data_IF_493673971344
#
_entry.id   IF_493673971344
#
_cell.length_a   1.000
_cell.length_b   1.000
_cell.length_c   1.000
_cell.angle_alpha   90.00
_cell.angle_beta   90.00
_cell.angle_gamma   90.00
#
_symmetry.space_group_name_H-M   'P 1'
#
loop_
_entity.id
_entity.type
_entity.pdbx_description
1 polymer ?
#
# COMPACT_ATOMS: atom_id res chain seq x y z
N UNK A 1 -31.90 -5.50 -13.58
CA UNK A 1 -30.43 -5.03 -14.30
C UNK A 1 -30.04 -4.04 -13.30
N UNK A 2 -30.89 -3.15 -12.74
CA UNK A 2 -30.38 -2.24 -11.50
C UNK A 2 -30.70 -2.36 -10.77
N UNK A 3 -31.82 -3.75 -9.94
CA UNK A 3 -30.87 -4.14 -8.62
C UNK A 3 -29.86 -5.09 -8.79
N UNK A 4 -29.13 -5.79 -9.81
CA UNK A 4 -27.54 -6.08 -9.95
C UNK A 4 -26.52 -4.73 -9.62
N UNK A 5 -26.89 -4.19 -10.12
CA UNK A 5 -25.99 -3.26 -10.21
C UNK A 5 -25.90 -2.43 -8.36
N UNK A 6 -27.00 -2.03 -8.21
CA UNK A 6 -27.15 -1.59 -6.81
C UNK A 6 -26.00 -2.32 -6.03
N UNK A 7 -26.40 -4.14 -5.56
CA UNK A 7 -26.21 -4.76 -5.37
C UNK A 7 -24.74 -5.02 -5.08
N UNK A 8 -24.15 -4.51 -6.04
CA UNK A 8 -22.62 -4.91 -6.46
C UNK A 8 -21.85 -3.54 -6.07
N UNK A 9 -22.39 -2.36 -6.38
CA UNK A 9 -21.82 -1.41 -5.85
C UNK A 9 -22.01 -0.91 -4.25
N UNK A 10 -23.17 -1.74 -3.77
CA UNK A 10 -23.52 -1.82 -1.94
C UNK A 10 -21.92 -2.91 -1.31
N UNK A 11 -22.37 -3.44 -2.22
CA UNK A 11 -20.91 -5.07 -1.79
C UNK A 11 -19.74 -4.19 -1.86
N UNK A 12 -19.37 -3.73 -3.01
CA UNK A 12 -18.07 -2.79 -2.80
C UNK A 12 -17.94 -2.02 -1.70
N UNK A 13 -18.55 -1.24 -1.37
CA UNK A 13 -18.79 -0.29 -0.18
C UNK A 13 -18.75 -1.13 1.11
N UNK A 14 -19.14 -2.33 1.11
CA UNK A 14 -19.42 -3.07 2.42
C UNK A 14 -18.12 -3.51 2.67
N UNK A 15 -17.51 -3.93 1.14
CA UNK A 15 -15.89 -4.81 1.40
C UNK A 15 -14.99 -3.88 1.69
N UNK A 16 -14.84 -2.63 1.46
CA UNK A 16 -13.63 -1.67 2.12
C UNK A 16 -13.92 -1.51 3.16
N UNK A 17 -15.12 -1.04 3.77
CA UNK A 17 -15.56 -1.21 5.53
C UNK A 17 -14.88 -2.37 6.03
N UNK A 18 -15.06 -3.22 5.60
CA UNK A 18 -14.84 -4.52 6.00
C UNK A 18 -12.74 -5.14 6.00
N UNK A 19 -12.70 -4.82 4.76
CA UNK A 19 -11.19 -4.55 4.83
C UNK A 19 -10.56 -3.79 5.46
N UNK A 20 -11.11 -2.40 5.49
CA UNK A 20 -10.80 -1.50 6.53
C UNK A 20 -10.81 -1.87 8.07
N UNK A 21 -11.42 -2.92 8.47
CA UNK A 21 -12.09 -3.16 9.93
C UNK A 21 -10.66 -4.53 9.59
N UNK A 22 -10.45 -4.98 8.78
CA UNK A 22 -9.33 -6.23 8.75
C UNK A 22 -7.79 -6.17 8.62
N UNK A 23 -7.28 -4.68 9.02
CA UNK A 23 -6.80 -4.17 8.99
C UNK A 23 -6.20 -3.66 10.82
N UNK A 24 -7.40 -4.04 11.31
CA UNK A 24 -6.91 -4.33 12.89
C UNK A 24 -7.09 -5.57 13.33
N UNK A 25 -7.92 -6.31 12.29
CA UNK A 25 -8.31 -7.77 12.62
C UNK A 25 -9.13 -8.51 11.67
N UNK A 26 -8.55 -9.79 11.49
CA UNK A 26 -9.23 -10.37 9.98
C UNK A 26 -8.59 -11.82 10.53
N UNK A 27 -9.57 -13.08 10.07
CA UNK A 27 -9.26 -14.26 10.34
C UNK A 27 -8.77 -14.75 9.02
N UNK A 28 -7.51 -15.28 9.27
CA UNK A 28 -7.19 -16.04 7.66
C UNK A 28 -7.79 -17.43 7.35
N UNK A 29 -7.13 -17.97 6.85
CA UNK A 29 -8.18 -19.15 5.75
C UNK A 29 -8.26 -20.27 7.16
N UNK A 30 -6.71 -20.33 7.89
CA UNK A 30 -7.15 -21.15 9.25
C UNK A 30 -7.90 -20.87 10.64
N UNK A 31 -9.12 -19.98 10.08
CA UNK A 31 -9.56 -19.38 11.42
C UNK A 31 -9.02 -19.10 12.69
N UNK A 32 -7.63 -18.50 12.29
CA UNK A 32 -6.66 -17.73 13.11
C UNK A 32 -6.63 -16.09 13.25
N UNK A 33 -6.83 -15.40 14.17
CA UNK A 33 -7.10 -13.82 14.11
C UNK A 33 -5.81 -13.39 13.61
N UNK A 34 -5.54 -12.55 12.76
CA UNK A 34 -4.47 -11.83 12.28
C UNK A 34 -4.71 -10.07 12.60
N UNK A 35 -3.94 -9.66 13.09
CA UNK A 35 -3.89 -8.31 13.45
C UNK A 35 -2.75 -7.40 12.43
N UNK A 36 -2.97 -6.83 11.74
CA UNK A 36 -1.99 -6.59 10.44
C UNK A 36 -1.51 -5.64 10.68
N UNK A 37 -1.97 -4.54 11.51
CA UNK A 37 -1.06 -3.44 11.48
C UNK A 37 -0.83 -2.97 12.65
N UNK A 38 -1.45 -3.90 14.25
CA UNK A 38 -1.19 -4.42 15.43
C UNK A 38 0.31 -4.87 15.41
N UNK A 39 0.55 -5.82 14.78
CA UNK A 39 1.41 -6.98 14.40
C UNK A 39 2.45 -6.01 13.78
N UNK A 40 2.81 -5.01 12.84
CA UNK A 40 3.80 -4.48 11.87
C UNK A 40 4.20 -3.61 13.25
N UNK A 41 3.26 -3.05 13.90
CA UNK A 41 3.36 -2.24 15.22
C UNK A 41 4.39 -2.68 16.05
N UNK A 42 3.94 -3.74 16.32
CA UNK A 42 4.79 -4.87 17.42
C UNK A 42 5.67 -4.82 16.93
N UNK A 43 6.46 -5.33 15.75
CA UNK A 43 7.36 -6.39 14.84
C UNK A 43 8.75 -5.21 15.03
N UNK A 44 7.72 -3.71 14.32
CA UNK A 44 8.71 -2.41 14.50
C UNK A 44 8.90 -2.15 15.41
N UNK A 45 8.40 -2.03 16.64
CA UNK A 45 8.66 -0.67 18.39
C UNK A 45 9.57 -2.31 18.59
N UNK A 46 9.44 -3.93 18.52
CA UNK A 46 10.44 -4.57 18.84
C UNK A 46 11.67 -4.61 18.54
N UNK A 47 11.85 -4.41 16.70
CA UNK A 47 13.09 -3.81 16.11
C UNK A 47 13.87 -2.92 16.65
N UNK A 48 13.19 -1.42 16.89
CA UNK A 48 13.66 -0.71 17.65
C UNK A 48 14.34 -0.82 18.96
N UNK A 49 13.45 -0.90 19.81
CA UNK A 49 14.14 -1.68 20.92
C UNK A 49 15.40 -2.50 20.65
N UNK A 50 15.44 -3.33 20.21
CA UNK A 50 16.93 -4.13 19.86
C UNK A 50 18.05 -3.46 19.49
N UNK A 51 17.69 -2.50 18.53
CA UNK A 51 18.93 -0.95 18.46
C UNK A 51 19.27 0.11 19.58
N UNK A 52 18.12 0.24 20.83
CA UNK A 52 18.22 1.05 21.58
C UNK A 52 19.23 0.93 22.88
N UNK A 53 19.87 -0.34 22.92
CA UNK A 53 21.24 -0.36 23.99
C UNK A 53 22.42 -0.09 23.00
N UNK A 54 22.58 -0.22 21.74
CA UNK A 54 23.77 0.40 21.30
C UNK A 54 23.64 1.89 20.62
N UNK A 55 22.96 2.15 20.50
CA UNK A 55 22.26 3.83 19.86
C UNK A 55 22.48 4.10 21.30
N UNK A 56 22.21 3.76 22.44
CA UNK A 56 22.51 5.06 24.12
C UNK A 56 24.08 5.25 23.79
N UNK A 57 24.86 4.23 23.11
CA UNK A 57 26.66 4.25 23.36
C UNK A 57 27.08 5.69 22.49
N UNK A 58 26.16 5.78 21.59
CA UNK A 58 26.96 7.05 20.51
C UNK A 58 26.69 8.30 21.05
N UNK A 59 27.36 9.18 20.24
CA UNK A 59 27.10 10.63 20.69
C UNK A 59 25.64 11.20 20.11
N UNK A 60 25.20 11.79 20.77
CA UNK A 60 24.07 12.52 20.60
C UNK A 60 23.88 13.29 18.42
N UNK A 61 25.43 13.62 18.13
CA UNK A 61 25.49 13.79 16.58
C UNK A 61 26.69 12.59 15.83
N UNK A 62 26.39 12.27 14.84
CA UNK A 62 27.01 10.99 14.05
C UNK A 62 25.81 10.83 12.68
N UNK A 63 26.56 9.91 12.25
CA UNK A 63 25.89 9.35 10.90
C UNK A 63 24.39 8.75 10.93
N UNK A 64 24.59 8.62 12.42
CA UNK A 64 22.71 8.25 12.59
C UNK A 64 22.18 9.08 13.03
N UNK A 65 22.21 9.82 13.62
CA UNK A 65 21.69 11.11 14.01
C UNK A 65 20.47 11.21 13.80
N UNK A 66 20.65 12.16 12.25
CA UNK A 66 19.27 12.14 11.41
C UNK A 66 18.54 11.19 11.01
N UNK A 67 19.08 10.39 10.41
CA UNK A 67 18.21 8.86 9.88
C UNK A 67 17.48 8.58 11.52
N UNK A 68 17.73 8.46 12.48
CA UNK A 68 17.34 8.31 13.90
C UNK A 68 16.43 9.34 13.98
N UNK A 69 16.07 10.69 13.91
CA UNK A 69 15.63 11.66 13.97
C UNK A 69 14.29 11.12 13.61
N UNK A 70 14.57 10.94 11.70
CA UNK A 70 13.60 11.47 10.96
C UNK A 70 12.58 9.89 11.29
N UNK A 71 13.41 8.38 11.93
CA UNK A 71 12.66 7.30 12.07
C UNK A 71 12.05 7.75 13.42
N UNK A 72 11.97 8.27 13.84
CA UNK A 72 11.15 9.04 15.39
C UNK A 72 10.51 9.72 15.34
N UNK A 73 10.55 10.45 14.17
CA UNK A 73 9.14 11.42 13.53
C UNK A 73 7.83 10.45 12.40
N UNK A 74 8.41 10.25 11.94
CA UNK A 74 7.41 8.82 11.12
C UNK A 74 6.90 7.96 11.61
N UNK A 75 7.78 7.40 12.98
CA UNK A 75 6.75 6.57 13.90
C UNK A 75 5.70 7.06 14.59
N UNK A 76 6.20 8.34 14.54
CA UNK A 76 5.01 9.36 16.08
C UNK A 76 3.78 9.77 15.03
N UNK A 77 3.90 10.39 13.88
CA UNK A 77 2.83 10.19 12.67
C UNK A 77 2.46 9.17 12.29
N UNK A 78 3.19 8.19 12.12
CA UNK A 78 2.23 7.10 11.57
C UNK A 78 1.56 6.19 12.70
N UNK A 79 2.03 6.74 14.10
CA UNK A 79 1.16 6.34 14.92
C UNK A 79 -0.29 7.03 14.81
N UNK A 80 -0.05 8.32 14.94
CA UNK A 80 -1.29 9.41 14.96
C UNK A 80 -2.36 9.01 13.61
N UNK A 81 -1.04 8.68 12.56
CA UNK A 81 -2.46 8.61 11.23
C UNK A 81 -3.03 7.14 10.93
N UNK A 82 -2.20 5.95 12.02
CA UNK A 82 -3.16 4.76 12.17
C UNK A 82 -4.37 4.82 13.15
N UNK A 83 -4.29 5.85 14.28
CA UNK A 83 -5.58 6.36 15.12
C UNK A 83 -6.73 7.34 14.48
N UNK A 84 -5.99 7.74 13.58
CA UNK A 84 -6.81 8.77 12.65
C UNK A 84 -7.60 7.98 11.79
N UNK A 85 -7.49 7.17 11.35
CA UNK A 85 -7.64 5.86 9.90
C UNK A 85 -8.83 5.12 10.63
N UNK A 86 -8.51 4.42 12.13
CA UNK A 86 -9.31 3.65 13.07
C UNK A 86 -10.88 4.74 13.12
N UNK A 87 -10.47 5.57 13.53
CA UNK A 87 -11.60 6.75 14.44
C UNK A 87 -12.32 6.90 12.90
N UNK A 88 -11.92 7.39 11.64
CA UNK A 88 -13.07 7.62 10.35
C UNK A 88 -13.24 6.45 9.86
N UNK A 89 -13.03 4.87 10.01
CA UNK A 89 -13.56 3.50 9.84
C UNK A 89 -14.66 3.71 10.81
N UNK A 90 -14.65 3.85 11.71
CA UNK A 90 -15.53 3.82 12.89
C UNK A 90 -17.34 4.83 12.50
N UNK A 91 -16.30 5.67 12.24
CA UNK A 91 -17.64 7.04 11.35
C UNK A 91 -17.77 6.28 10.33
N UNK A 92 -17.67 6.00 9.77
CA UNK A 92 -18.04 5.30 8.08
C UNK A 92 -18.94 3.85 8.61
N UNK A 93 -18.35 3.17 9.22
CA UNK A 93 -19.05 1.99 9.77
C UNK A 93 -20.44 2.15 10.04
N UNK A 94 -20.14 3.41 10.93
CA UNK A 94 -21.55 3.75 12.18
C UNK A 94 -22.70 4.45 10.90
N UNK A 95 -21.88 5.53 9.82
CA UNK A 95 -22.78 5.85 8.79
C UNK A 95 -23.42 4.74 7.91
N UNK A 96 -22.02 3.54 7.78
CA UNK A 96 -23.52 2.87 7.06
C UNK A 96 -24.04 2.60 7.17
N UNK A 97 -24.62 2.27 8.47
CA UNK A 97 -25.51 1.21 9.05
C UNK A 97 -27.22 2.01 9.06
N UNK A 98 -26.30 3.65 9.33
CA UNK A 98 -27.44 4.39 9.65
C UNK A 98 -27.79 5.48 8.62
N UNK A 99 -27.26 5.76 7.50
CA UNK A 99 -27.62 6.59 6.34
C UNK A 99 -28.09 6.42 5.37
N UNK A 100 -29.03 4.96 5.29
CA UNK A 100 -30.01 4.81 4.02
C UNK A 100 -31.35 4.92 4.79
N UNK A 101 -32.69 5.48 3.98
CA UNK A 101 -33.81 5.44 3.75
C UNK A 101 -34.18 4.94 4.86
N UNK A 102 -34.62 4.94 6.28
CA UNK A 102 -34.77 3.95 7.08
C UNK A 102 -33.93 3.34 8.21
N UNK A 103 -32.39 3.67 8.16
CA UNK A 103 -31.67 3.51 9.05
C UNK A 103 -31.26 2.02 8.74
N UNK A 104 -31.30 1.93 7.80
CA UNK A 104 -30.55 0.71 6.98
C UNK A 104 -29.65 1.05 5.94
N UNK A 105 -28.70 -0.06 5.74
CA UNK A 105 -27.55 0.20 4.47
C UNK A 105 -27.92 0.54 3.17
N UNK A 106 -27.62 1.93 2.27
CA UNK A 106 -27.73 2.47 1.46
C UNK A 106 -28.53 1.39 0.02
N UNK A 107 -29.72 1.50 -0.20
CA UNK A 107 -30.63 1.05 -1.17
C UNK A 107 -30.39 1.63 -2.30
N UNK A 108 -30.38 2.81 -2.34
CA UNK A 108 -30.55 3.55 -4.17
C UNK A 108 -29.27 4.31 -4.32
N UNK A 109 -29.63 4.05 -5.48
CA UNK A 109 -28.10 4.46 -6.30
C UNK A 109 -27.69 5.97 -5.92
N UNK A 110 -28.44 7.14 -5.42
CA UNK A 110 -28.10 8.09 -4.87
C UNK A 110 -27.51 7.84 -3.36
N UNK A 111 -28.04 7.16 -2.68
CA UNK A 111 -27.31 6.90 -1.42
C UNK A 111 -26.13 5.86 -1.78
N UNK A 112 -25.95 5.41 -2.60
CA UNK A 112 -24.97 4.64 -2.77
C UNK A 112 -23.28 5.73 -3.42
N UNK A 113 -23.63 6.58 -4.05
CA UNK A 113 -22.54 7.36 -5.10
C UNK A 113 -22.02 7.97 -3.64
N UNK A 114 -23.49 9.27 -3.01
CA UNK A 114 -22.97 9.32 -1.57
C UNK A 114 -21.92 8.80 -0.59
N UNK A 115 -22.00 6.90 -0.53
CA UNK A 115 -21.23 6.41 0.52
C UNK A 115 -20.19 5.78 -0.05
N UNK A 116 -20.30 5.74 -1.61
CA UNK A 116 -18.74 6.02 -2.60
C UNK A 116 -18.01 7.12 -2.71
N UNK A 117 -18.66 8.20 -1.92
CA UNK A 117 -17.92 10.08 -2.14
C UNK A 117 -17.48 9.71 -0.76
N UNK A 118 -18.09 9.91 0.46
CA UNK A 118 -17.73 9.39 1.46
C UNK A 118 -16.84 8.66 1.95
N UNK A 119 -16.54 7.64 1.41
CA UNK A 119 -15.37 6.01 1.96
C UNK A 119 -14.28 6.71 0.46
N UNK A 120 -14.19 8.06 0.26
CA UNK A 120 -13.02 8.22 -0.39
C UNK A 120 -11.71 8.66 0.43
N UNK A 121 -12.06 9.15 1.43
CA UNK A 121 -10.99 10.13 2.69
C UNK A 121 -10.27 8.68 3.38
N UNK A 122 -11.24 7.43 3.61
CA UNK A 122 -10.49 6.52 3.83
C UNK A 122 -9.99 5.84 2.87
N UNK A 123 -10.06 5.22 1.76
CA UNK A 123 -9.43 5.05 0.71
C UNK A 123 -8.03 5.67 0.65
N UNK A 124 -7.64 6.65 0.39
CA UNK A 124 -6.73 7.62 0.56
C UNK A 124 -6.03 7.42 1.91
N UNK A 125 -6.73 7.33 2.84
CA UNK A 125 -6.16 7.05 4.08
C UNK A 125 -5.25 5.78 4.39
N UNK A 126 -6.04 5.03 3.55
CA UNK A 126 -5.62 3.80 3.39
C UNK A 126 -4.18 3.43 2.61
N UNK A 127 -3.48 4.23 1.48
CA UNK A 127 -3.00 4.51 0.53
C UNK A 127 -2.12 5.45 1.23
N UNK A 128 -1.77 6.12 1.99
CA UNK A 128 -0.86 6.83 2.74
C UNK A 128 -0.33 6.13 3.70
N UNK A 129 -1.55 5.10 4.09
CA UNK A 129 -0.69 4.25 5.33
C UNK A 129 0.47 3.36 4.58
N UNK A 130 0.28 2.88 3.36
CA UNK A 130 1.35 1.81 3.01
C UNK A 130 2.48 3.05 2.73
N UNK A 131 2.84 3.71 2.21
CA UNK A 131 3.60 4.47 2.22
C UNK A 131 4.46 4.72 3.38
N UNK A 132 3.89 5.55 4.62
CA UNK A 132 4.18 5.45 5.72
C UNK A 132 4.64 4.04 6.28
N UNK A 133 4.15 3.04 5.60
CA UNK A 133 4.58 1.97 6.80
C UNK A 133 5.58 1.08 6.13
N UNK A 134 6.04 1.30 4.86
CA UNK A 134 7.42 1.04 3.98
C UNK A 134 8.45 1.95 4.19
N UNK A 135 8.02 3.38 4.43
CA UNK A 135 9.18 3.95 4.91
C UNK A 135 9.68 3.92 6.03
N UNK A 136 8.55 3.53 7.38
CA UNK A 136 9.26 3.01 8.61
C UNK A 136 10.04 1.55 8.55
N UNK A 137 10.13 1.11 7.33
CA UNK A 137 10.75 -0.17 7.21
C UNK A 137 12.01 0.39 6.91
N UNK A 138 11.77 0.99 5.89
CA UNK A 138 13.20 1.59 4.90
C UNK A 138 14.35 2.46 5.85
N UNK A 139 13.30 3.15 6.83
CA UNK A 139 13.93 3.84 7.79
C UNK A 139 15.25 2.86 8.96
N UNK A 140 14.27 1.87 9.43
CA UNK A 140 14.87 0.95 10.73
C UNK A 140 16.09 0.04 9.57
N UNK A 141 15.74 -0.13 8.54
CA UNK A 141 16.89 -0.96 8.07
C UNK A 141 18.41 -0.21 7.12
N UNK A 142 18.05 1.30 7.02
CA UNK A 142 18.76 1.94 7.12
C UNK A 142 19.93 2.27 8.71
N UNK A 143 18.74 2.93 9.37
CA UNK A 143 19.68 3.15 10.83
C UNK A 143 19.97 1.46 11.25
N UNK A 144 20.05 0.38 10.63
CA UNK A 144 20.61 -0.82 11.15
C UNK A 144 22.33 -0.92 10.32
N UNK A 145 21.89 -0.70 8.54
CA UNK A 145 23.02 -0.16 8.06
C UNK A 145 24.07 0.71 8.62
N UNK A 146 24.04 1.90 9.25
CA UNK A 146 24.50 2.99 9.29
C UNK A 146 25.25 2.91 10.84
N UNK A 147 24.55 2.11 11.69
CA UNK A 147 24.97 1.36 13.05
C UNK A 147 26.19 0.57 12.48
N UNK A 148 26.32 -0.57 11.79
CA UNK A 148 26.94 -1.86 11.52
C UNK A 148 28.44 -1.31 10.62
N UNK A 149 28.07 -0.21 9.85
CA UNK A 149 28.94 0.20 8.69
C UNK A 149 29.54 1.57 9.21
N UNK A 150 29.05 2.64 9.80
CA UNK A 150 29.77 3.70 10.47
C UNK A 150 29.83 3.82 11.65
N UNK A 151 29.25 3.09 12.40
CA UNK A 151 29.11 2.95 14.15
C UNK A 151 30.13 2.13 14.63
N UNK A 152 30.59 1.12 13.94
CA UNK A 152 31.46 -0.06 14.19
C UNK A 152 30.30 -1.00 15.19
N UNK A 153 28.78 -0.99 15.02
CA UNK A 153 27.88 -1.78 16.11
C UNK A 153 28.51 -3.31 15.85
N UNK A 154 28.87 -4.03 14.76
CA UNK A 154 29.11 -4.94 14.60
C UNK A 154 30.81 -5.64 15.63
N UNK A 155 31.02 -4.34 16.65
CA UNK A 155 32.17 -4.76 17.04
C UNK A 155 32.07 -4.53 18.87
N UNK A 156 30.55 -4.25 18.42
CA UNK A 156 30.16 -3.73 20.24
C UNK A 156 29.32 -5.13 21.18
N UNK A 157 29.85 -5.23 21.74
CA UNK A 157 29.30 -6.26 23.36
C UNK A 157 27.63 -6.33 22.89
N UNK A 158 27.11 -5.02 22.88
CA UNK A 158 25.55 -5.05 23.14
C UNK A 158 24.76 -4.83 21.96
N UNK A 159 25.53 -5.17 20.30
CA UNK A 159 24.70 -5.50 19.35
C UNK A 159 24.83 -7.18 19.10
N UNK A 160 23.52 -7.22 19.47
CA UNK A 160 23.03 -8.70 18.60
C UNK A 160 22.56 -9.01 17.37
N UNK A 161 23.53 -9.43 16.69
CA UNK A 161 23.23 -8.92 14.63
C UNK A 161 22.23 -10.08 14.37
N UNK A 162 22.35 -11.56 14.96
CA UNK A 162 21.67 -12.38 14.85
C UNK A 162 19.70 -11.76 15.20
N UNK A 163 19.61 -11.32 16.31
CA UNK A 163 18.48 -10.68 16.77
C UNK A 163 18.05 -9.52 16.30
N UNK A 164 18.54 -8.57 15.86
CA UNK A 164 18.18 -7.58 14.88
C UNK A 164 18.03 -8.47 13.59
N UNK A 165 18.80 -9.26 12.60
CA UNK A 165 18.71 -10.04 11.44
C UNK A 165 16.81 -10.26 11.33
N UNK A 166 17.04 -11.27 12.61
CA UNK A 166 15.64 -11.99 12.78
C UNK A 166 14.66 -11.12 13.22
N UNK A 167 14.86 -9.99 13.75
CA UNK A 167 13.91 -8.88 13.91
C UNK A 167 13.04 -7.59 12.26
N UNK A 168 13.92 -7.60 11.58
CA UNK A 168 14.20 -7.64 10.45
C UNK A 168 13.48 -8.22 9.41
N UNK A 169 13.65 -9.66 9.47
CA UNK A 169 12.62 -10.20 9.13
C UNK A 169 11.48 -10.29 9.30
N UNK A 170 11.07 -10.56 11.07
CA UNK A 170 9.20 -10.39 10.98
C UNK A 170 8.66 -8.76 11.34
N UNK A 171 9.58 -7.95 11.31
CA UNK A 171 9.15 -6.48 11.02
C UNK A 171 8.83 -6.43 8.76
N UNK A 172 9.86 -6.92 8.09
CA UNK A 172 9.15 -7.25 7.10
C UNK A 172 7.96 -7.77 6.69
N UNK A 173 7.92 -9.03 7.32
CA UNK A 173 6.93 -10.13 6.78
C UNK A 173 5.54 -9.41 7.63
N UNK A 174 5.29 -8.46 8.73
CA UNK A 174 4.16 -8.17 9.39
C UNK A 174 3.78 -7.02 8.46
N UNK A 175 5.27 -5.95 7.73
CA UNK A 175 4.59 -5.08 6.70
C UNK A 175 3.87 -5.55 5.58
N UNK A 176 4.35 -6.76 4.82
CA UNK A 176 3.90 -6.89 4.00
C UNK A 176 2.67 -7.48 3.84
N UNK A 177 1.84 -8.00 5.05
CA UNK A 177 0.79 -8.39 5.31
C UNK A 177 -0.28 -7.32 5.79
N UNK A 178 0.38 -6.31 6.50
CA UNK A 178 -0.52 -4.94 6.61
C UNK A 178 -0.50 -4.10 5.10
N UNK A 179 0.24 -3.85 4.52
CA UNK A 179 0.23 -3.48 3.23
C UNK A 179 -0.69 -3.75 2.42
N UNK A 180 -0.83 -5.70 2.18
CA UNK A 180 -1.51 -6.26 1.36
C UNK A 180 -3.12 -6.04 1.75
N UNK A 181 -3.45 -6.08 3.47
CA UNK A 181 -4.61 -5.73 3.80
C UNK A 181 -5.02 -4.00 4.02
N UNK A 182 -4.41 -3.13 3.73
CA UNK A 182 -4.22 -1.73 3.09
C UNK A 182 -5.00 -1.53 1.76
N UNK A 183 -4.20 -2.20 1.02
CA UNK A 183 -4.59 -2.29 -0.67
C UNK A 183 -6.24 -2.68 -0.53
N UNK A 184 -6.44 -3.63 0.34
CA UNK A 184 -7.83 -3.96 -0.34
C UNK A 184 -9.07 -3.32 -0.19
N UNK A 185 -8.51 -2.40 0.70
CA UNK A 185 -9.51 -1.02 1.28
C UNK A 185 -9.76 0.05 0.38
N UNK A 186 -8.38 0.24 -0.63
CA UNK A 186 -8.81 1.17 -1.19
C UNK A 186 -9.54 0.23 -3.16
N UNK A 187 -8.72 -0.71 -2.96
CA UNK A 187 -9.36 -1.71 -4.27
C UNK A 187 -10.85 -1.77 -4.10
N UNK A 188 -11.37 -1.89 -3.13
CA UNK A 188 -13.05 -2.14 -3.28
C UNK A 188 -13.80 -0.93 -3.33
N UNK A 189 -13.03 0.44 -2.51
CA UNK A 189 -13.69 1.72 -2.98
C UNK A 189 -13.01 2.43 -4.31
N UNK A 190 -12.04 1.65 -5.10
CA UNK A 190 -11.90 2.26 -6.16
C UNK A 190 -13.22 1.17 -7.50
N UNK A 191 -13.46 -0.06 -6.88
CA UNK A 191 -14.13 -0.80 -7.99
C UNK A 191 -15.90 -0.06 -7.90
N UNK A 192 -16.34 0.52 -6.16
CA UNK A 192 -17.21 1.13 -6.57
C UNK A 192 -17.47 2.24 -7.05
N UNK A 193 -16.41 3.25 -6.77
CA UNK A 193 -16.26 4.45 -7.65
C UNK A 193 -15.81 4.59 -9.44
N UNK A 194 -15.58 3.45 -9.83
CA UNK A 194 -15.42 3.22 -11.30
C UNK A 194 -16.96 2.95 -11.97
N UNK A 195 -17.57 2.11 -11.43
CA UNK A 195 -18.88 2.05 -10.84
C UNK A 195 -19.70 2.91 -11.33
N UNK A 196 -20.08 3.91 -10.22
CA UNK A 196 -20.55 4.55 -9.96
C UNK A 196 -20.24 6.23 -11.42
N UNK A 197 -19.05 6.12 -11.55
CA UNK A 197 -18.43 7.22 -12.36
C UNK A 197 -19.19 6.72 -13.65
N UNK A 198 -18.54 5.60 -14.19
CA UNK A 198 -18.93 5.47 -15.69
C UNK A 198 -20.73 5.06 -15.69
N UNK A 199 -21.49 4.77 -14.78
CA UNK A 199 -22.70 4.94 -15.06
C UNK A 199 -23.53 5.39 -13.95
N UNK A 200 -23.74 6.54 -13.97
CA UNK A 200 -24.31 6.88 -13.08
C UNK A 200 -25.76 7.50 -12.69
N UNK A 201 -26.55 7.13 -13.65
CA UNK A 201 -27.86 6.83 -13.23
C UNK A 201 -28.26 5.07 -13.27
N UNK A 202 -27.06 4.55 -12.88
CA UNK A 202 -27.38 3.15 -12.80
C UNK A 202 -28.09 2.45 -13.54
N UNK A 203 -28.35 3.04 -14.95
CA UNK A 203 -28.17 2.33 -16.55
C UNK A 203 -26.78 1.96 -17.25
N UNK A 204 -27.03 0.98 -18.29
CA UNK A 204 -26.69 1.27 -19.03
C UNK A 204 -26.70 2.36 -19.92
N UNK A 205 -24.95 2.84 -20.21
CA UNK A 205 -25.22 4.18 -20.93
C UNK A 205 -23.56 3.76 -21.96
N UNK A 206 -23.33 4.49 -23.21
CA UNK A 206 -22.22 4.28 -24.16
C UNK A 206 -20.92 5.10 -23.35
N UNK A 207 -20.20 4.03 -22.96
CA UNK A 207 -18.84 4.48 -22.23
C UNK A 207 -17.01 3.80 -23.40
N UNK A 208 -16.71 5.34 -24.23
CA UNK A 208 -15.79 4.87 -24.76
C UNK A 208 -14.80 3.69 -24.60
N UNK A 209 -14.68 3.33 -25.19
CA UNK A 209 -13.46 2.42 -25.14
C UNK A 209 -14.03 0.92 -24.18
N UNK A 210 -15.04 1.09 -23.84
CA UNK A 210 -16.07 -0.18 -22.66
C UNK A 210 -16.78 -0.64 -23.26
N UNK A 211 -17.98 0.28 -23.43
CA UNK A 211 -19.32 -0.49 -23.68
C UNK A 211 -19.94 0.68 -25.09
N UNK A 212 -20.95 -0.07 -25.78
CA UNK A 212 -22.10 0.69 -26.47
C UNK A 212 -22.89 0.09 -27.07
N UNK A 213 -24.40 0.74 -27.02
CA UNK A 213 -25.91 0.17 -27.26
C UNK A 213 -25.73 0.22 -28.99
N UNK A 214 -25.43 -0.52 -29.46
CA UNK A 214 -25.86 -1.04 -31.11
C UNK A 214 -26.80 -1.87 -31.49
N UNK A 215 -27.59 -1.16 -32.12
CA UNK A 215 -28.62 -1.52 -33.06
C UNK A 215 -28.94 -1.97 -34.20
N UNK A 216 -29.34 -2.98 -34.71
CA UNK A 216 -29.26 -4.16 -35.35
C UNK A 216 -29.11 -2.85 -36.68
N UNK A 217 -29.41 -1.77 -37.38
CA UNK A 217 -29.15 -0.96 -38.33
C UNK A 217 -27.85 -0.43 -38.29
N UNK A 218 -27.06 -0.02 -37.22
CA UNK A 218 -25.69 0.01 -36.95
C UNK A 218 -24.68 -1.55 -37.37
N UNK A 219 -25.21 -2.36 -36.89
CA UNK A 219 -24.77 -3.34 -37.27
C UNK A 219 -24.41 -3.91 -38.59
N UNK A 220 -25.73 -4.09 -39.26
CA UNK A 220 -26.07 -4.48 -40.48
C UNK A 220 -25.41 -3.33 -41.71
N UNK A 221 -24.94 -2.29 -40.90
CA UNK A 221 -23.85 -1.12 -41.95
C UNK A 221 -22.35 -1.10 -41.77
N UNK A 222 -22.46 -2.04 -40.99
CA UNK A 222 -20.91 -2.69 -40.43
C UNK A 222 -20.37 -3.99 -40.81
N UNK A 223 -21.30 -4.39 -42.28
CA UNK A 223 -21.00 -5.76 -42.30
C UNK A 223 -21.36 -7.12 -41.27
N UNK A 224 -21.91 -6.67 -40.59
CA UNK A 224 -22.56 -7.73 -39.13
C UNK A 224 -21.18 -8.13 -38.55
N UNK A 225 -20.23 -7.20 -38.56
CA UNK A 225 -19.12 -7.68 -37.85
C UNK A 225 -19.38 -7.22 -36.72
N UNK A 226 -19.04 -8.10 -35.49
CA UNK A 226 -19.12 -7.93 -34.21
C UNK A 226 -18.18 -7.41 -33.32
N UNK A 227 -16.80 -7.10 -33.92
CA UNK A 227 -15.82 -6.47 -33.71
C UNK A 227 -15.79 -5.15 -32.42
N UNK A 228 -15.09 -5.16 -31.18
CA UNK A 228 -15.80 -3.98 -30.23
C UNK A 228 -15.15 -3.02 -30.69
N UNK A 229 -13.84 -3.02 -31.51
CA UNK A 229 -13.29 -1.51 -31.87
C UNK A 229 -13.72 -1.18 -33.16
N UNK A 230 -14.82 -1.78 -33.94
CA UNK A 230 -15.64 -1.05 -34.73
C UNK A 230 -16.95 0.17 -33.92
N UNK A 231 -17.48 -0.22 -32.85
CA UNK A 231 -18.34 0.68 -31.78
C UNK A 231 -17.75 1.16 -31.11
N UNK A 232 -17.16 0.48 -30.17
CA UNK A 232 -16.33 1.33 -28.74
C UNK A 232 -15.76 2.32 -28.62
N UNK A 233 -14.67 2.50 -30.08
CA UNK A 233 -13.55 4.03 -30.28
C UNK A 233 -12.63 3.37 -29.33
N UNK A 234 -11.81 4.10 -28.24
CA UNK A 234 -10.72 3.65 -27.91
C UNK A 234 -11.18 4.66 -25.92
N UNK A 235 -10.64 4.18 -25.20
CA UNK A 235 -10.61 4.78 -23.66
C UNK A 235 -9.75 5.92 -24.02
N UNK A 236 -9.37 7.43 -23.24
CA UNK A 236 -8.96 7.75 -23.04
C UNK A 236 -7.56 7.57 -22.07
N UNK A 237 -6.61 8.04 -22.05
CA UNK A 237 -5.85 7.33 -21.52
C UNK A 237 -5.86 7.89 -19.73
N UNK A 238 -5.71 6.71 -18.85
CA UNK A 238 -5.80 6.89 -17.86
C UNK A 238 -4.28 6.85 -17.20
N UNK A 239 -4.21 7.72 -15.82
CA UNK A 239 -2.81 7.71 -15.62
C UNK A 239 -3.02 6.39 -14.78
N UNK A 240 -2.20 5.95 -14.06
CA UNK A 240 -2.63 4.98 -12.95
C UNK A 240 -1.81 5.53 -12.39
N UNK A 241 -3.02 6.33 -11.38
CA UNK A 241 -2.64 6.86 -9.73
C UNK A 241 -1.49 5.77 -9.01
N UNK A 242 -1.65 4.62 -9.24
CA UNK A 242 -0.90 3.72 -8.66
C UNK A 242 0.38 3.25 -8.70
N UNK A 243 0.54 3.64 -10.04
CA UNK A 243 2.32 3.94 -10.48
C UNK A 243 2.87 5.02 -9.92
N UNK A 244 3.36 4.57 -8.74
CA UNK A 244 4.62 6.18 -8.41
C UNK A 244 5.51 5.78 -9.09
N UNK A 245 6.01 6.23 -10.24
CA UNK A 245 6.69 6.23 -11.88
C UNK A 245 7.97 6.83 -11.03
N UNK A 246 8.00 7.68 -10.06
CA UNK A 246 9.07 8.36 -9.67
C UNK A 246 9.67 7.50 -8.44
N UNK A 247 9.31 7.17 -7.31
CA UNK A 247 9.77 6.19 -6.70
C UNK A 247 9.82 5.27 -6.85
N UNK A 248 9.27 4.80 -7.95
CA UNK A 248 9.66 3.47 -8.69
C UNK A 248 11.76 3.81 -9.63
N UNK A 249 10.98 4.34 -10.25
CA UNK A 249 12.46 5.15 -11.15
C UNK A 249 13.52 5.14 -10.02
N UNK A 250 13.34 5.87 -8.73
CA UNK A 250 14.29 5.84 -7.42
C UNK A 250 14.48 4.52 -7.21
N UNK A 251 14.01 3.38 -6.93
CA UNK A 251 14.39 2.59 -6.29
C UNK A 251 15.15 1.66 -7.54
N UNK A 252 14.70 1.97 -8.58
CA UNK A 252 15.85 1.34 -9.66
C UNK A 252 16.75 2.35 -9.86
N UNK A 253 16.40 3.63 -9.63
CA UNK A 253 18.28 4.40 -9.43
C UNK A 253 19.02 3.87 -8.51
N UNK A 254 18.51 3.38 -7.12
CA UNK A 254 19.24 3.53 -6.20
C UNK A 254 19.82 1.63 -6.24
N UNK A 255 19.05 0.98 -6.37
CA UNK A 255 19.58 -0.24 -7.35
C UNK A 255 20.67 -0.67 -7.50
N UNK A 256 20.51 0.11 -9.09
CA UNK A 256 21.67 0.45 -9.82
C UNK A 256 22.91 1.10 -9.69
N UNK A 257 22.86 2.09 -8.64
CA UNK A 257 23.90 2.81 -8.03
C UNK A 257 24.89 1.13 -6.87
N UNK A 258 23.61 0.82 -6.18
CA UNK A 258 24.44 -0.53 -5.55
C UNK A 258 24.99 -1.43 -6.37
N UNK A 259 24.49 -2.14 -7.16
CA UNK A 259 24.90 -2.68 -8.19
C UNK A 259 26.41 -2.57 -9.00
N UNK A 260 26.16 -1.48 -8.90
CA UNK A 260 27.58 -0.87 -9.82
C UNK A 260 28.71 -0.34 -8.54
N UNK A 261 28.56 -0.27 -7.56
CA UNK A 261 29.24 0.44 -6.59
C UNK A 261 29.93 -1.41 -6.25
N UNK A 262 29.16 -2.61 -5.94
CA UNK A 262 29.15 -3.86 -5.95
C UNK A 262 30.50 -4.67 -7.10
N UNK A 263 29.89 -4.21 -8.46
CA UNK A 263 30.75 -4.59 -9.79
C UNK A 263 32.25 -3.43 -9.68
N UNK A 264 32.60 -2.85 -9.35
CA UNK A 264 34.05 -1.99 -8.96
C UNK A 264 34.38 -2.66 -7.60
N UNK A 265 33.84 -2.98 -6.59
CA UNK A 265 34.81 -3.79 -5.72
C UNK A 265 34.77 -4.87 -6.04
N UNK A 266 34.56 -5.94 -7.16
CA UNK A 266 34.40 -7.31 -7.86
C UNK A 266 35.74 -6.95 -8.72
N UNK A 267 35.38 -6.11 -9.55
CA UNK A 267 36.62 -5.95 -10.15
C UNK A 267 37.93 -5.56 -9.43
N UNK A 268 38.15 -5.01 -8.69
CA UNK A 268 39.41 -3.94 -7.65
C UNK A 268 39.64 -5.57 -7.52
N UNK A 269 38.81 -6.60 -7.15
CA UNK A 269 38.90 -7.95 -6.19
C UNK A 269 39.63 -8.83 -7.21
N UNK A 270 39.21 -9.23 -8.01
CA UNK A 270 39.63 -9.80 -9.28
C UNK A 270 40.89 -9.36 -10.23
N UNK A 271 40.78 -8.24 -10.15
CA UNK A 271 42.50 -7.37 -10.52
C UNK A 271 43.50 -7.81 -9.51
N UNK A 272 43.39 -7.65 -8.31
CA UNK A 272 43.94 -8.00 -7.60
C UNK A 272 44.30 -9.57 -7.69
N UNK A 273 43.53 -10.43 -7.72
CA UNK A 273 44.04 -12.04 -7.62
C UNK A 273 44.53 -12.38 -8.65
N UNK A 274 44.69 -11.38 -9.72
CA UNK A 274 45.24 -11.47 -11.15
C UNK A 274 46.88 -11.01 -10.68
N UNK A 275 46.90 -9.69 -10.19
CA UNK A 275 48.71 -9.26 -9.61
C UNK A 275 49.00 -10.89 -9.00
N UNK A 276 48.46 -10.63 -7.87
CA UNK A 276 48.88 -12.21 -7.01
C UNK A 276 49.28 -13.49 -7.94
N UNK A 277 48.72 -13.73 -8.82
CA UNK A 277 49.45 -15.00 -9.75
C UNK A 277 50.24 -14.57 -10.46
N UNK A 278 50.60 -13.38 -10.66
CA UNK A 278 51.77 -12.87 -11.34
C UNK A 278 51.02 -12.59 -13.34
N UNK A 279 49.98 -12.13 -13.41
CA UNK A 279 49.65 -11.72 -14.81
C UNK A 279 49.27 -10.69 -14.85
#
# INVERSE_FOLDING_TARGET
YIEKYLELVAGYCQKALAEGAGCFAVKDNAEKTIEPLPSFFKASDALREMLHPFLKTLAQEGPHAETLKELNDTTTLFKADVESFQKMLVEQQTAWESTGTARRAPTTNGELKKAVERLAPLAEASRDLIKQADLLYKLISRLIEICENDCNAKESDVWSGRDITRGRKAADESRQIAVEQLKQVRYFWKQAHWLTERFPEAKLRDVEGLVKLVNRAEIEANDWSLTPGRYVGVAPEEVDEEFDFEETLREIHVELEDLNAEAVKLAATIKKNFEELGI
#
